data_IF_717942358535
#
_entry.id   IF_717942358535
#
_cell.length_a   1.000
_cell.length_b   1.000
_cell.length_c   1.000
_cell.angle_alpha   90.00
_cell.angle_beta   90.00
_cell.angle_gamma   90.00
#
_symmetry.space_group_name_H-M   'P 1'
#
loop_
_entity.id
_entity.type
_entity.pdbx_description
1 polymer ?
#
# COMPACT_ATOMS: atom_id res chain seq x y z
N UNK A 1 -11.81 8.47 -3.96
CA UNK A 1 -10.80 9.19 -2.57
C UNK A 1 -9.89 8.99 -3.48
N UNK A 2 -9.04 10.04 -3.75
CA UNK A 2 -7.04 9.90 -3.96
C UNK A 2 -6.35 10.15 -2.87
N UNK A 3 -5.81 9.00 -2.30
CA UNK A 3 -5.13 8.74 -0.83
C UNK A 3 -3.73 8.92 -0.89
N UNK A 4 -3.07 9.31 -2.41
CA UNK A 4 -1.56 9.52 -2.40
C UNK A 4 -1.68 11.10 -2.96
N UNK A 5 -0.82 11.69 -1.99
CA UNK A 5 -0.74 13.03 -2.29
C UNK A 5 -0.83 13.89 -3.64
N UNK A 6 -0.59 14.76 -3.97
CA UNK A 6 -0.87 15.62 -5.53
C UNK A 6 0.16 16.85 -5.54
N UNK A 7 1.00 16.97 -4.79
CA UNK A 7 1.90 18.19 -4.35
C UNK A 7 3.57 17.49 -3.74
N UNK A 8 4.61 17.93 -4.37
CA UNK A 8 5.04 18.64 -5.76
C UNK A 8 5.62 16.66 -6.11
N UNK A 9 6.23 17.35 -7.58
CA UNK A 9 6.84 15.68 -8.04
C UNK A 9 7.92 16.11 -7.43
N UNK A 10 8.61 14.50 -6.85
CA UNK A 10 9.85 14.57 -6.44
C UNK A 10 10.22 13.15 -7.30
N UNK A 11 11.71 13.65 -7.05
CA UNK A 11 12.73 13.47 -7.88
C UNK A 11 12.43 11.38 -7.27
N UNK A 12 12.19 10.10 -8.64
CA UNK A 12 11.97 8.82 -7.80
C UNK A 12 13.58 8.30 -7.49
N UNK A 13 13.57 7.31 -6.67
CA UNK A 13 14.82 6.54 -6.35
C UNK A 13 15.30 5.61 -7.84
N UNK A 14 14.16 5.84 -8.70
CA UNK A 14 14.76 4.99 -9.95
C UNK A 14 14.80 5.57 -11.04
N UNK A 15 15.24 6.91 -10.70
CA UNK A 15 15.57 8.07 -11.42
C UNK A 15 14.85 9.05 -12.36
N UNK A 16 13.61 8.65 -12.29
CA UNK A 16 12.42 9.51 -12.80
C UNK A 16 12.77 10.62 -12.18
N UNK A 17 12.47 11.80 -13.15
CA UNK A 17 12.50 13.11 -12.28
C UNK A 17 10.86 13.49 -12.61
N UNK A 18 10.60 14.05 -11.53
CA UNK A 18 9.47 14.94 -11.33
C UNK A 18 8.36 13.56 -11.31
N UNK A 19 8.86 12.58 -10.42
CA UNK A 19 7.56 11.64 -10.53
C UNK A 19 6.25 12.10 -9.37
N UNK A 20 5.31 11.57 -10.09
CA UNK A 20 3.56 11.72 -9.57
C UNK A 20 3.36 10.59 -9.28
N UNK A 21 1.84 10.77 -8.44
CA UNK A 21 1.31 9.73 -8.69
C UNK A 21 1.50 8.64 -9.61
N UNK A 22 0.67 8.62 -10.82
CA UNK A 22 0.64 7.75 -11.28
C UNK A 22 1.87 6.66 -11.95
N UNK A 23 3.23 7.87 -11.49
CA UNK A 23 4.61 6.99 -11.65
C UNK A 23 4.94 6.22 -10.84
N UNK A 24 4.48 5.91 -9.60
CA UNK A 24 4.59 5.14 -8.21
C UNK A 24 3.67 3.47 -8.69
N UNK A 25 2.23 4.04 -9.27
CA UNK A 25 1.57 3.10 -9.51
C UNK A 25 1.53 2.34 -10.99
N UNK A 26 2.42 2.81 -11.70
CA UNK A 26 2.07 2.23 -13.06
C UNK A 26 3.17 2.18 -13.54
N UNK A 27 4.68 2.60 -13.60
CA UNK A 27 5.67 3.69 -14.49
C UNK A 27 6.92 3.00 -13.44
N UNK A 28 6.48 2.84 -12.03
CA UNK A 28 7.75 2.39 -11.39
C UNK A 28 8.71 1.11 -11.57
N UNK A 29 9.34 1.37 -12.52
CA UNK A 29 10.26 -0.26 -12.63
C UNK A 29 10.70 -0.51 -10.93
N UNK A 30 11.02 -0.01 -10.33
CA UNK A 30 11.31 -0.84 -8.63
C UNK A 30 9.97 -1.06 -7.49
N UNK A 31 8.71 -0.25 -8.21
CA UNK A 31 7.32 -1.19 -7.54
C UNK A 31 6.94 -1.93 -8.42
N UNK A 32 6.66 -2.17 -9.77
CA UNK A 32 6.00 -3.04 -10.11
C UNK A 32 5.75 -4.14 -9.85
N UNK A 33 6.73 -5.23 -8.85
CA UNK A 33 6.48 -6.11 -8.83
C UNK A 33 5.59 -6.47 -7.75
N UNK A 34 5.80 -4.91 -6.65
CA UNK A 34 4.55 -4.97 -5.83
C UNK A 34 3.26 -4.96 -6.48
N UNK A 35 3.57 -3.74 -7.00
CA UNK A 35 1.97 -2.87 -7.62
C UNK A 35 0.88 -4.62 -8.30
N UNK A 36 2.45 -5.23 -9.16
CA UNK A 36 1.38 -6.64 -9.41
C UNK A 36 0.73 -7.80 -8.80
N UNK A 37 1.68 -7.76 -7.87
CA UNK A 37 1.06 -8.83 -6.48
C UNK A 37 -0.27 -8.08 -5.71
N UNK A 38 0.16 -6.71 -5.78
CA UNK A 38 -1.61 -6.34 -5.04
C UNK A 38 -2.71 -6.42 -6.29
N UNK A 39 -2.35 -6.50 -7.54
CA UNK A 39 -3.74 -6.77 -8.55
C UNK A 39 -3.52 -8.18 -8.60
N UNK A 40 -3.24 -8.72 -8.49
CA UNK A 40 -3.37 -9.99 -8.34
C UNK A 40 -3.87 -10.31 -6.92
N UNK A 41 -3.61 -9.80 -5.71
CA UNK A 41 -3.94 -10.05 -4.32
C UNK A 41 -5.80 -9.57 -4.48
N UNK A 42 -6.27 -8.63 -5.48
CA UNK A 42 -7.74 -7.88 -5.85
C UNK A 42 -8.44 -8.99 -6.59
N UNK A 43 -7.65 -9.40 -7.66
CA UNK A 43 -8.91 -10.67 -8.50
C UNK A 43 -8.78 -12.18 -8.39
N UNK A 44 -8.10 -12.13 -6.62
CA UNK A 44 -8.88 -12.99 -6.05
C UNK A 44 -10.17 -12.95 -5.78
N UNK A 45 -10.93 -12.01 -5.98
CA UNK A 45 -11.94 -11.74 -4.84
C UNK A 45 -12.91 -12.40 -6.80
N UNK A 46 -14.04 -12.81 -6.43
CA UNK A 46 -14.76 -13.59 -7.27
C UNK A 46 -15.25 -12.73 -8.49
N UNK A 47 -15.02 -11.27 -8.94
CA UNK A 47 -15.89 -10.10 -9.28
C UNK A 47 -14.68 -9.60 -9.85
N UNK A 48 -14.60 -9.30 -11.17
CA UNK A 48 -13.76 -8.63 -11.87
C UNK A 48 -13.89 -7.20 -11.45
N UNK A 49 -12.86 -7.04 -11.24
CA UNK A 49 -12.74 -5.04 -10.62
C UNK A 49 -12.03 -4.40 -12.08
N UNK A 50 -13.11 -3.86 -12.29
CA UNK A 50 -12.61 -2.74 -13.28
C UNK A 50 -12.66 -1.42 -12.55
N UNK A 51 -11.14 -0.95 -12.65
CA UNK A 51 -10.40 -0.16 -12.02
C UNK A 51 -10.85 1.12 -12.99
N UNK A 52 -11.95 2.60 -12.55
CA UNK A 52 -11.81 3.70 -13.37
C UNK A 52 -10.25 3.91 -13.68
N UNK A 53 -9.72 4.53 -15.08
CA UNK A 53 -9.04 4.83 -15.34
C UNK A 53 -8.34 6.60 -14.43
N UNK A 54 -9.29 6.83 -13.48
CA UNK A 54 -9.19 7.78 -12.40
C UNK A 54 -8.19 7.23 -11.21
N UNK A 55 -8.33 5.90 -11.05
CA UNK A 55 -7.82 5.13 -9.49
C UNK A 55 -7.03 4.37 -10.02
N UNK A 56 -6.15 4.44 -9.30
CA UNK A 56 -4.86 3.96 -8.32
C UNK A 56 -5.69 2.47 -7.71
N UNK A 57 -4.33 0.82 -7.85
CA UNK A 57 -5.16 -0.18 -7.52
C UNK A 57 -4.63 0.07 -6.03
N UNK A 58 -4.45 1.05 -5.55
CA UNK A 58 -3.80 1.51 -3.61
C UNK A 58 -5.30 2.06 -3.35
N UNK A 59 -5.83 3.39 -4.43
CA UNK A 59 -7.19 3.74 -3.91
C UNK A 59 -8.22 2.79 -4.08
N UNK A 60 -8.16 1.80 -4.95
CA UNK A 60 -9.34 0.59 -4.47
C UNK A 60 -9.09 -0.11 -3.59
N UNK A 61 -8.34 -0.11 -3.20
CA UNK A 61 -7.99 -1.22 -1.77
C UNK A 61 -8.30 -0.36 -0.68
N UNK A 62 -7.53 0.83 -0.30
CA UNK A 62 -8.17 2.10 0.75
C UNK A 62 -9.69 2.26 0.74
N UNK A 63 -10.25 1.98 -0.76
CA UNK A 63 -11.83 2.03 -0.59
C UNK A 63 -12.60 1.35 -0.15
N UNK A 64 -11.48 -0.16 0.03
CA UNK A 64 -12.63 -1.19 0.01
C UNK A 64 -12.29 -1.80 1.85
N UNK A 65 -11.63 -0.93 2.40
CA UNK A 65 -11.04 -1.31 3.68
C UNK A 65 -12.23 -1.78 4.90
N UNK A 66 -12.09 -2.88 5.42
CA UNK A 66 -13.10 -3.18 6.05
C UNK A 66 -13.47 -2.13 7.51
N UNK A 67 -14.74 -2.07 8.15
CA UNK A 67 -15.13 -1.32 8.48
C UNK A 67 -14.11 -2.07 9.98
N UNK A 68 -14.17 -2.87 10.44
CA UNK A 68 -13.58 -3.72 11.47
C UNK A 68 -12.06 -4.02 11.17
N UNK A 69 -11.01 -3.64 12.49
CA UNK A 69 -9.66 -4.37 12.21
C UNK A 69 -9.59 -5.76 12.16
N UNK A 70 -10.71 -6.56 13.06
CA UNK A 70 -10.51 -8.01 13.07
C UNK A 70 -10.84 -8.59 11.95
N UNK A 71 -11.31 -8.19 11.03
CA UNK A 71 -11.71 -8.39 9.10
C UNK A 71 -10.34 -8.60 8.48
N UNK A 72 -8.98 -7.45 8.63
CA UNK A 72 -8.00 -7.45 7.82
C UNK A 72 -7.14 -9.18 8.23
N UNK A 73 -7.54 -9.62 9.84
CA UNK A 73 -7.33 -11.34 9.30
C UNK A 73 -7.55 -12.20 8.61
N UNK A 74 -8.74 -11.72 8.06
CA UNK A 74 -9.47 -12.81 7.47
C UNK A 74 -9.61 -12.93 6.23
N UNK A 75 -10.00 -14.02 5.42
CA UNK A 75 -10.15 -14.02 3.92
C UNK A 75 -9.15 -13.44 3.35
N UNK A 76 -9.07 -12.82 2.19
CA UNK A 76 -8.05 -12.06 1.35
C UNK A 76 -7.39 -11.07 2.11
N UNK A 77 -7.99 -10.59 2.55
CA UNK A 77 -7.43 -9.28 3.37
C UNK A 77 -6.10 -9.75 4.11
N UNK A 78 -6.16 -10.81 4.76
CA UNK A 78 -4.93 -11.50 5.76
C UNK A 78 -3.52 -11.37 4.23
N UNK A 79 -3.69 -11.51 3.37
CA UNK A 79 -2.25 -11.00 2.41
C UNK A 79 -2.48 -10.11 1.67
N UNK A 80 -3.69 -9.23 1.37
CA UNK A 80 -3.88 -8.09 0.93
C UNK A 80 -3.11 -7.09 1.66
N UNK A 81 -3.29 -6.98 3.17
CA UNK A 81 -3.28 -5.67 3.67
C UNK A 81 -1.42 -5.70 4.15
N UNK A 82 -1.31 -6.60 4.70
CA UNK A 82 0.40 -6.54 4.81
C UNK A 82 1.05 -6.34 3.53
N UNK A 83 0.89 -6.90 2.29
CA UNK A 83 1.17 -6.67 1.22
C UNK A 83 1.02 -4.86 0.43
N UNK A 84 -0.27 -4.41 0.93
CA UNK A 84 -0.56 -3.03 1.33
C UNK A 84 0.24 -2.30 1.35
N UNK A 85 0.66 -2.42 2.84
CA UNK A 85 1.28 -1.65 3.75
C UNK A 85 2.98 -1.77 3.45
N UNK A 86 3.55 -2.89 3.03
CA UNK A 86 4.69 -3.02 2.10
C UNK A 86 5.04 -2.10 1.20
N UNK A 87 3.67 -2.30 -0.26
CA UNK A 87 3.76 -0.80 -1.44
C UNK A 87 4.00 0.27 -0.73
N UNK A 88 3.15 0.72 0.13
CA UNK A 88 3.01 1.97 0.44
C UNK A 88 4.46 2.78 1.12
N UNK A 89 5.10 1.90 1.61
CA UNK A 89 6.32 1.78 2.10
C UNK A 89 7.53 1.50 1.46
N UNK A 90 7.80 0.98 -0.05
CA UNK A 90 7.89 0.96 -0.45
C UNK A 90 8.18 2.17 -1.88
N UNK A 91 6.78 3.08 -1.83
CA UNK A 91 6.54 4.35 -2.27
C UNK A 91 6.91 5.44 -1.52
N UNK A 92 6.81 5.02 -0.43
CA UNK A 92 7.54 6.06 0.65
C UNK A 92 9.13 6.35 0.28
N UNK A 93 9.83 5.11 0.48
CA UNK A 93 11.21 5.06 -0.03
C UNK A 93 11.51 5.30 -1.35
N UNK A 94 10.60 4.93 -2.18
CA UNK A 94 10.80 5.39 -3.62
C UNK A 94 10.52 6.77 -3.90
N UNK A 95 9.93 7.74 -3.59
CA UNK A 95 9.64 9.19 -3.36
C UNK A 95 10.80 10.32 -2.34
N UNK A 96 11.54 9.43 -1.62
CA UNK A 96 12.13 9.51 -0.40
C UNK A 96 13.91 9.59 -0.86
N UNK A 97 14.60 9.60 -2.42
CA UNK A 97 15.48 9.24 -2.45
C UNK A 97 16.99 9.64 -1.46
N UNK A 98 16.69 10.32 -0.69
CA UNK A 98 17.88 11.14 0.08
C UNK A 98 17.65 10.34 1.63
N UNK A 99 16.27 10.04 1.96
CA UNK A 99 16.56 9.27 3.33
C UNK A 99 16.99 8.49 3.74
N UNK A 100 17.55 8.06 4.48
CA UNK A 100 17.37 7.06 5.14
C UNK A 100 16.31 6.33 5.99
N UNK A 101 16.15 5.21 5.89
CA UNK A 101 14.90 4.33 6.40
C UNK A 101 15.46 3.12 7.09
N UNK A 102 14.69 3.57 8.64
CA UNK A 102 14.99 2.51 9.56
C UNK A 102 14.48 0.96 9.13
N UNK A 103 14.63 -0.22 9.79
CA UNK A 103 13.88 -1.57 9.49
C UNK A 103 12.72 -1.61 10.16
N UNK A 104 11.91 -1.29 9.12
CA UNK A 104 10.08 -1.69 9.44
C UNK A 104 10.08 -3.15 10.82
N UNK A 105 8.74 -2.56 11.65
CA UNK A 105 8.33 -3.89 12.16
C UNK A 105 7.10 -4.62 11.22
N UNK A 106 7.35 -6.04 11.01
CA UNK A 106 6.46 -6.72 10.46
C UNK A 106 4.42 -5.86 10.38
N UNK A 107 4.47 -6.15 9.30
CA UNK A 107 2.74 -5.23 9.72
C UNK A 107 2.08 -6.39 10.01
N UNK A 108 2.12 -7.53 10.24
CA UNK A 108 0.99 -8.07 10.62
C UNK A 108 1.52 -8.17 12.02
N UNK A 109 2.54 -8.27 12.75
CA UNK A 109 2.72 -7.50 14.21
C UNK A 109 2.01 -6.70 14.52
N UNK A 110 2.11 -5.18 14.15
CA UNK A 110 1.72 -4.37 14.12
C UNK A 110 0.08 -4.57 14.08
N UNK A 111 -0.32 -4.84 12.92
CA UNK A 111 -2.05 -5.17 13.14
C UNK A 111 -2.29 -6.15 14.75
N UNK A 112 -1.70 -6.86 14.35
CA UNK A 112 -1.86 -7.59 15.94
C UNK A 112 -1.90 -6.99 17.14
N UNK A 113 -0.95 -6.12 17.76
CA UNK A 113 -0.74 -4.84 18.74
C UNK A 113 -2.33 -4.16 18.57
N UNK A 114 -2.40 -3.69 16.96
CA UNK A 114 -3.96 -2.91 17.08
C UNK A 114 -4.76 -2.72 17.35
N UNK A 115 -4.98 -4.77 17.40
CA UNK A 115 -6.16 -5.55 17.68
C UNK A 115 -6.26 -6.19 18.78
N UNK A 116 -5.34 -6.27 19.22
CA UNK A 116 -5.51 -6.93 20.66
C UNK A 116 -4.15 -5.58 21.42
N UNK A 117 -4.34 -4.56 21.85
CA UNK A 117 -3.62 -3.70 22.23
C UNK A 117 -3.25 -4.84 24.27
N UNK A 118 -1.98 -4.44 24.52
CA UNK A 118 -1.39 -5.20 25.55
C UNK A 118 -2.59 -4.46 26.41
N UNK A 119 -3.23 -5.20 27.65
CA UNK A 119 -3.26 -4.46 28.52
C UNK A 119 -2.81 -3.95 29.36
N UNK A 120 -2.52 -2.57 29.80
CA UNK A 120 -2.25 -1.55 30.62
C UNK A 120 -2.94 -1.74 32.02
N UNK A 121 -2.27 -2.77 32.72
CA UNK A 121 -1.96 -2.69 34.05
C UNK A 121 -1.86 -1.22 34.70
N UNK A 122 -3.68 -0.88 34.95
CA UNK A 122 -3.80 0.21 36.10
C UNK A 122 -3.73 -1.00 37.79
#
# INVERSE_FOLDING_TARGET
MHWLPSYPLKDCRCGKKEANHHHYTTDCTLLAPMIQQLNNSLNTTTTPHIIPATHTIIDVILNKLPKSPKSLKRGHWRKTWPLLLQTLRDIDICSHPDAIFDPETDPRLVLNKFINPPEENN
#
